data_IF_161684634754
#
_entry.id   IF_161684634754
#
_cell.length_a   1.000
_cell.length_b   1.000
_cell.length_c   1.000
_cell.angle_alpha   90.00
_cell.angle_beta   90.00
_cell.angle_gamma   90.00
#
_symmetry.space_group_name_H-M   'P 1'
#
loop_
_entity.id
_entity.type
_entity.pdbx_description
1 polymer ?
#
# COMPACT_ATOMS: atom_id res chain seq x y z
N UNK A 1 5.02 0.15 10.51
CA UNK A 1 5.47 -0.82 10.56
C UNK A 1 5.05 -1.37 11.32
N UNK A 2 4.60 -0.94 12.69
CA UNK A 2 4.73 -1.44 14.26
C UNK A 2 2.88 -2.65 14.13
N UNK A 3 2.26 -2.20 13.59
CA UNK A 3 0.44 -2.73 13.75
C UNK A 3 0.65 -3.85 13.35
N UNK A 4 1.49 -4.66 12.02
CA UNK A 4 1.14 -6.00 11.35
C UNK A 4 2.05 -6.69 12.46
N UNK A 5 3.29 -6.35 13.27
CA UNK A 5 3.99 -7.49 13.79
C UNK A 5 3.60 -7.55 14.93
N UNK A 6 2.86 -6.43 15.83
CA UNK A 6 2.00 -6.26 17.18
C UNK A 6 0.60 -7.60 16.80
N UNK A 7 0.41 -7.70 15.48
CA UNK A 7 -1.01 -8.52 15.89
C UNK A 7 -0.71 -9.91 15.45
N UNK A 8 0.66 -10.10 14.63
CA UNK A 8 1.32 -11.73 14.63
C UNK A 8 1.52 -11.86 16.46
N UNK A 9 2.35 -11.17 16.78
CA UNK A 9 2.62 -11.11 18.42
C UNK A 9 1.39 -11.86 19.33
N UNK A 10 0.35 -11.10 19.03
CA UNK A 10 -1.10 -11.64 19.88
C UNK A 10 -1.77 -12.19 19.07
N UNK A 11 -1.49 -13.40 17.86
CA UNK A 11 -1.94 -14.85 17.81
C UNK A 11 -2.89 -14.16 16.84
N UNK A 12 -3.36 -13.05 16.20
CA UNK A 12 -4.52 -12.75 15.67
C UNK A 12 -4.65 -12.56 14.47
N UNK A 13 -2.76 -12.47 13.90
CA UNK A 13 -2.53 -12.50 12.41
C UNK A 13 -1.72 -13.69 12.30
N UNK A 14 -1.41 -14.40 11.13
CA UNK A 14 -0.51 -15.54 10.57
C UNK A 14 0.17 -14.69 9.43
N UNK A 15 1.65 -14.52 9.03
CA UNK A 15 1.74 -14.40 8.02
C UNK A 15 2.77 -15.19 7.33
N UNK A 16 2.77 -15.66 6.33
CA UNK A 16 3.15 -16.54 5.45
C UNK A 16 3.62 -16.32 4.14
N UNK A 17 4.64 -15.87 3.74
CA UNK A 17 4.80 -15.53 2.86
C UNK A 17 4.29 -14.01 2.27
N UNK A 18 3.93 -13.91 1.39
CA UNK A 18 2.52 -13.18 0.68
C UNK A 18 1.07 -12.93 1.49
N UNK A 19 1.24 -14.22 2.08
CA UNK A 19 -0.45 -14.34 3.14
C UNK A 19 -0.33 -13.94 4.42
N UNK A 20 -1.58 -13.42 4.53
CA UNK A 20 -1.68 -13.00 5.62
C UNK A 20 -3.05 -13.40 6.44
N UNK A 21 -2.78 -14.95 7.37
CA UNK A 21 -4.41 -15.00 7.79
C UNK A 21 -4.37 -13.98 9.03
N UNK A 22 -6.15 -13.41 9.11
CA UNK A 22 -6.57 -13.03 10.46
C UNK A 22 -7.41 -13.90 11.24
N UNK A 23 -7.41 -14.54 11.99
CA UNK A 23 -7.71 -15.38 12.64
C UNK A 23 -9.12 -15.33 13.25
N UNK A 24 -8.94 -14.25 13.94
CA UNK A 24 -10.41 -14.40 14.59
C UNK A 24 -11.54 -14.12 13.09
N UNK A 25 -11.29 -13.78 12.15
CA UNK A 25 -11.78 -13.61 10.68
C UNK A 25 -12.00 -15.06 9.71
N UNK A 26 -11.05 -15.94 10.18
CA UNK A 26 -11.02 -17.08 9.49
C UNK A 26 -10.47 -16.61 7.86
N UNK A 27 -10.08 -15.10 7.71
CA UNK A 27 -10.05 -14.89 6.24
C UNK A 27 -8.17 -14.78 6.06
N UNK A 28 -8.16 -15.19 4.80
CA UNK A 28 -6.84 -15.15 4.54
C UNK A 28 -7.11 -14.09 3.20
N UNK A 29 -6.03 -13.01 3.35
CA UNK A 29 -5.08 -12.01 2.41
C UNK A 29 -4.09 -12.37 1.75
N UNK A 30 -4.10 -12.08 0.13
CA UNK A 30 -2.78 -12.06 -0.10
C UNK A 30 -2.63 -10.59 -0.17
N UNK A 31 -0.70 -10.25 0.16
CA UNK A 31 -0.96 -8.81 0.62
C UNK A 31 0.22 -8.32 -0.68
N UNK A 32 -0.22 -7.41 -1.35
CA UNK A 32 0.45 -6.83 -2.81
C UNK A 32 1.05 -5.68 -2.14
N UNK A 33 2.57 -5.18 -2.52
CA UNK A 33 2.98 -4.05 -2.32
C UNK A 33 2.35 -2.60 -3.12
N UNK A 34 2.20 -1.82 -1.94
CA UNK A 34 1.28 -1.27 -2.44
C UNK A 34 1.93 0.46 -1.63
N UNK A 35 1.47 1.61 -2.14
CA UNK A 35 1.77 3.09 -1.63
C UNK A 35 0.65 3.90 -1.46
N UNK A 36 0.81 4.70 -0.52
CA UNK A 36 -0.37 5.47 -0.14
C UNK A 36 -0.12 6.99 0.00
N UNK A 37 -0.32 7.88 -0.84
CA UNK A 37 0.05 8.85 -1.49
C UNK A 37 -0.26 10.21 -0.20
N UNK A 38 0.80 10.59 0.26
CA UNK A 38 -0.08 11.56 1.70
C UNK A 38 0.12 12.66 0.89
N UNK A 39 1.21 13.54 -0.11
CA UNK A 39 0.73 14.81 -0.23
C UNK A 39 1.89 15.55 -1.52
N UNK A 40 1.59 16.40 -2.43
CA UNK A 40 2.36 16.52 -3.43
C UNK A 40 3.64 17.44 -2.86
N UNK A 41 4.45 16.98 -3.91
CA UNK A 41 5.61 17.93 -3.00
C UNK A 41 5.96 19.02 -4.14
N UNK A 42 6.35 20.37 -3.17
CA UNK A 42 6.62 21.75 -3.79
C UNK A 42 5.26 22.47 -4.58
N UNK A 43 4.09 21.60 -4.24
CA UNK A 43 2.87 22.74 -5.08
C UNK A 43 1.55 22.15 -4.23
N UNK A 44 0.65 22.93 -4.33
CA UNK A 44 -0.66 23.02 -3.47
C UNK A 44 -1.13 21.72 -4.32
N UNK A 45 -1.32 21.68 -5.46
CA UNK A 45 -2.57 21.64 -6.49
C UNK A 45 -2.06 19.86 -6.49
N UNK A 46 -3.16 18.99 -6.37
CA UNK A 46 -2.90 17.75 -6.68
C UNK A 46 -3.46 16.88 -8.02
N UNK A 47 -2.94 17.70 -9.46
CA UNK A 47 -3.81 17.58 -10.38
C UNK A 47 -3.84 16.12 -10.53
N UNK A 48 -3.79 15.11 -10.64
CA UNK A 48 -4.00 13.58 -10.42
C UNK A 48 -5.01 13.17 -9.59
N UNK A 49 -5.69 13.60 -8.48
CA UNK A 49 -6.05 13.57 -7.56
C UNK A 49 -5.85 12.22 -6.69
N UNK A 50 -4.80 11.82 -6.36
CA UNK A 50 -3.80 10.63 -6.09
C UNK A 50 -3.89 10.38 -4.65
N UNK A 51 -3.74 12.13 -4.26
CA UNK A 51 -3.66 11.89 -2.46
C UNK A 51 -4.73 11.37 -1.89
N UNK A 52 -4.32 10.57 -0.77
CA UNK A 52 -5.33 9.86 -0.12
C UNK A 52 -5.69 8.53 -0.37
N UNK A 53 -5.43 8.27 -1.97
CA UNK A 53 -5.29 6.79 -2.23
C UNK A 53 -4.54 5.87 -2.37
N UNK A 54 -4.45 4.77 -2.11
CA UNK A 54 -3.79 3.74 -2.13
C UNK A 54 -4.19 2.98 -3.64
N UNK A 55 -2.67 2.76 -4.62
CA UNK A 55 -2.50 2.11 -5.83
C UNK A 55 -1.45 1.09 -4.84
N UNK A 56 -1.32 -0.02 -5.88
CA UNK A 56 -0.71 -1.40 -5.94
C UNK A 56 0.45 -0.99 -6.67
N UNK A 57 1.92 -1.78 -6.60
CA UNK A 57 3.11 -1.59 -7.61
C UNK A 57 2.39 -2.03 -8.81
N UNK A 58 1.54 -2.57 -9.41
CA UNK A 58 1.18 -2.96 -10.64
C UNK A 58 0.57 -1.89 -11.04
N UNK A 59 -0.33 -0.88 -10.11
CA UNK A 59 -1.12 0.10 -10.51
C UNK A 59 -0.26 1.16 -10.71
N UNK A 60 1.01 1.31 -10.04
CA UNK A 60 1.59 2.26 -10.45
C UNK A 60 2.36 2.23 -11.97
N UNK A 61 2.66 0.98 -12.20
CA UNK A 61 3.44 0.50 -13.28
C UNK A 61 2.52 1.07 -14.32
N UNK A 62 1.20 0.64 -14.35
CA UNK A 62 0.29 0.59 -15.42
C UNK A 62 0.41 1.89 -15.77
N UNK A 63 0.31 2.99 -14.77
CA UNK A 63 -0.21 4.54 -15.31
C UNK A 63 1.10 4.88 -15.90
N UNK A 64 2.23 4.28 -15.51
CA UNK A 64 3.48 4.74 -16.33
C UNK A 64 4.27 5.63 -14.82
N UNK A 65 3.63 5.91 -14.06
CA UNK A 65 4.26 6.59 -12.71
C UNK A 65 5.93 5.50 -11.92
N UNK A 66 6.85 6.61 -11.78
CA UNK A 66 8.33 6.42 -11.32
C UNK A 66 7.88 6.04 -9.29
N UNK A 67 8.18 5.10 -9.09
CA UNK A 67 8.10 4.94 -7.85
C UNK A 67 9.75 5.34 -7.22
N UNK A 68 10.34 5.80 -6.32
CA UNK A 68 11.59 5.77 -5.63
C UNK A 68 11.31 6.16 -4.15
N UNK A 69 11.81 4.87 -3.85
CA UNK A 69 12.15 4.89 -2.44
C UNK A 69 10.94 5.50 -1.19
N UNK A 70 10.16 6.97 -0.76
CA UNK A 70 9.23 7.61 -0.21
C UNK A 70 8.45 8.80 -1.05
N UNK A 71 9.03 8.32 -2.92
CA UNK A 71 8.14 9.40 -3.70
C UNK A 71 7.97 8.46 -4.80
N UNK A 72 6.81 9.42 -5.12
CA UNK A 72 6.65 8.61 -6.43
C UNK A 72 6.24 9.93 -7.58
N UNK A 73 6.79 10.01 -9.07
CA UNK A 73 6.47 10.81 -10.21
C UNK A 73 5.48 10.80 -10.98
N UNK A 74 4.21 11.09 -11.13
CA UNK A 74 3.49 10.95 -12.38
C UNK A 74 3.12 11.74 -13.21
N UNK A 75 3.24 11.70 -14.39
CA UNK A 75 3.68 12.88 -15.41
C UNK A 75 4.59 13.84 -15.04
N UNK A 76 4.38 15.08 -14.30
CA UNK A 76 5.29 16.28 -13.88
C UNK A 76 5.35 16.44 -12.65
N UNK A 77 4.58 15.56 -12.31
CA UNK A 77 4.36 15.87 -10.66
C UNK A 77 4.77 14.97 -9.24
N UNK A 78 5.91 14.89 -8.73
CA UNK A 78 5.87 14.59 -7.41
C UNK A 78 5.17 14.35 -6.43
N UNK A 79 5.22 13.05 -5.86
CA UNK A 79 4.19 12.61 -4.66
C UNK A 79 5.05 12.63 -3.16
N UNK A 80 4.90 12.85 -2.35
CA UNK A 80 5.17 12.03 -1.02
C UNK A 80 4.28 11.02 -0.94
N UNK A 81 4.68 9.62 -0.45
CA UNK A 81 3.88 8.22 -0.21
C UNK A 81 4.49 7.26 0.64
N UNK A 82 3.51 6.63 1.71
CA UNK A 82 3.79 5.64 2.42
C UNK A 82 3.97 4.26 2.12
N UNK A 83 4.64 3.66 2.10
CA UNK A 83 5.37 2.28 1.05
C UNK A 83 4.11 1.14 2.16
N UNK A 84 3.46 0.50 1.96
CA UNK A 84 2.49 -0.63 2.76
C UNK A 84 2.28 -1.47 1.69
N UNK A 85 1.05 -2.31 2.08
CA UNK A 85 0.76 -3.45 1.51
C UNK A 85 -1.04 -2.84 1.77
N UNK A 86 -1.45 -3.44 0.07
CA UNK A 86 -2.71 -4.05 0.03
C UNK A 86 -3.51 -5.44 0.43
N UNK A 87 -4.50 -5.70 1.22
CA UNK A 87 -4.49 -6.79 1.56
C UNK A 87 -5.84 -7.32 0.45
N UNK A 88 -5.82 -8.39 -0.56
CA UNK A 88 -6.76 -8.77 -1.68
C UNK A 88 -7.13 -9.92 -0.57
N UNK A 89 -8.70 -10.51 -0.51
CA UNK A 89 -9.42 -11.11 0.67
C UNK A 89 -9.39 -12.49 -0.78
N UNK A 90 -8.76 -13.42 -0.11
CA UNK A 90 -9.09 -15.00 -0.73
C UNK A 90 -10.52 -15.24 -0.79
N UNK A 91 -11.20 -15.94 -1.52
CA UNK A 91 -12.42 -16.49 -1.30
C UNK A 91 -12.15 -17.73 -0.78
N UNK A 92 -13.37 -18.06 0.46
CA UNK A 92 -13.22 -19.31 1.29
C UNK A 92 -12.76 -20.59 0.28
#
# INVERSE_FOLDING_TARGET
MERLEEWAAEGRAALEGDRMTLIELGQVFVMKPAVHFTAVIGAEQDPANLVGLVHSQEDLQAMGADHMATSVIYGDTAYEVINGFLGEPLPP
#
